data_IF_698100172986
#
_entry.id   IF_698100172986
#
_cell.length_a   1.000
_cell.length_b   1.000
_cell.length_c   1.000
_cell.angle_alpha   90.00
_cell.angle_beta   90.00
_cell.angle_gamma   90.00
#
_symmetry.space_group_name_H-M   'P 1'
#
loop_
_entity.id
_entity.type
_entity.pdbx_description
1 polymer ?
#
# COMPACT_ATOMS: atom_id res chain seq x y z
N UNK A 1 -6.23 -5.76 17.58
CA UNK A 1 -5.62 -5.79 16.17
C UNK A 1 -4.80 -6.34 15.60
N UNK A 2 -5.03 -7.89 14.62
CA UNK A 2 -4.12 -8.46 14.27
C UNK A 2 -3.89 -7.60 12.34
N UNK A 3 -3.22 -6.79 12.02
CA UNK A 3 -2.45 -6.30 10.89
C UNK A 3 -2.13 -7.15 9.94
N UNK A 4 -2.32 -7.35 8.66
CA UNK A 4 -1.84 -8.45 7.82
C UNK A 4 -1.30 -7.61 6.39
N UNK A 5 0.08 -7.92 5.87
CA UNK A 5 -0.09 -7.68 4.79
C UNK A 5 0.33 -9.31 3.50
N UNK A 6 -0.12 -9.13 2.39
CA UNK A 6 -0.27 -10.02 1.87
C UNK A 6 0.45 -9.35 0.17
N UNK A 7 1.09 -9.84 -0.60
CA UNK A 7 1.64 -9.82 -1.77
C UNK A 7 1.19 -10.89 -2.66
N UNK A 8 0.47 -10.37 -3.95
CA UNK A 8 0.33 -11.22 -5.27
C UNK A 8 1.44 -10.69 -6.55
N UNK A 9 2.61 -11.32 -6.39
CA UNK A 9 2.83 -11.11 -8.03
C UNK A 9 2.79 -11.58 -9.07
N UNK A 10 2.86 -10.77 -9.94
CA UNK A 10 2.39 -10.82 -11.08
C UNK A 10 3.36 -10.72 -12.16
N UNK A 11 4.49 -10.57 -11.75
CA UNK A 11 6.00 -10.20 -12.25
C UNK A 11 6.32 -8.95 -11.76
N UNK A 12 6.40 -8.04 -12.86
CA UNK A 12 6.83 -6.09 -12.84
C UNK A 12 5.42 -5.61 -12.08
N UNK A 13 4.60 -6.15 -12.01
CA UNK A 13 3.04 -6.25 -11.06
C UNK A 13 2.55 -6.80 -10.19
N UNK A 14 1.19 -6.16 -9.88
CA UNK A 14 0.48 -7.31 -8.55
C UNK A 14 -0.21 -6.79 -7.57
N UNK A 15 -0.21 -6.66 -6.50
CA UNK A 15 -1.50 -6.43 -5.61
C UNK A 15 -0.60 -6.58 -4.31
N UNK A 16 -0.66 -5.45 -3.54
CA UNK A 16 -0.48 -5.77 -1.92
C UNK A 16 -1.99 -5.71 -1.50
N UNK A 17 -2.22 -6.72 -0.75
CA UNK A 17 -3.59 -7.12 0.01
C UNK A 17 -3.07 -6.93 1.28
N UNK A 18 -3.80 -5.55 1.98
CA UNK A 18 -4.01 -5.31 3.30
C UNK A 18 -5.07 -5.93 3.82
N UNK A 19 -5.28 -6.26 5.02
CA UNK A 19 -6.35 -7.19 5.90
C UNK A 19 -6.19 -6.71 7.48
N UNK A 20 -7.55 -6.74 8.14
CA UNK A 20 -7.09 -6.34 9.62
C UNK A 20 -8.84 -7.05 10.26
N UNK A 21 -9.32 -7.00 11.53
CA UNK A 21 -10.41 -8.02 11.75
C UNK A 21 -11.94 -7.45 11.49
N UNK A 22 -11.86 -6.10 10.39
CA UNK A 22 -12.89 -5.36 9.98
C UNK A 22 -12.98 -5.23 8.57
N UNK A 23 -11.89 -5.20 7.67
CA UNK A 23 -11.74 -5.19 6.29
C UNK A 23 -10.54 -5.79 5.48
N UNK A 24 -10.78 -6.22 4.35
CA UNK A 24 -9.93 -6.61 3.40
C UNK A 24 -9.81 -6.04 1.89
N UNK A 25 -8.72 -5.19 1.13
CA UNK A 25 -8.81 -4.94 0.49
C UNK A 25 -7.22 -4.72 -0.57
N UNK A 26 -7.33 -5.09 -1.69
CA UNK A 26 -6.15 -5.09 -2.65
C UNK A 26 -6.01 -3.61 -3.48
N UNK A 27 -4.22 -3.15 -3.41
CA UNK A 27 -3.92 -2.43 -4.13
C UNK A 27 -2.85 -2.51 -5.58
N UNK A 28 -3.18 -2.46 -6.40
CA UNK A 28 -2.52 -2.59 -7.58
C UNK A 28 -1.08 -2.00 -7.49
N UNK A 29 0.23 -2.67 -7.52
CA UNK A 29 1.78 -1.60 -7.75
C UNK A 29 2.33 -2.21 -9.02
N UNK A 30 2.92 -1.83 -9.23
CA UNK A 30 4.17 -1.54 -10.39
C UNK A 30 5.39 -1.51 -9.84
N UNK A 31 6.34 -2.09 -10.63
CA UNK A 31 7.40 -1.31 -10.50
C UNK A 31 7.91 -0.42 -11.45
N UNK A 32 8.76 0.48 -10.33
CA UNK A 32 9.20 2.21 -10.99
C UNK A 32 10.53 1.64 -11.90
N UNK A 33 10.75 2.99 -11.69
CA UNK A 33 12.34 3.25 -12.83
C UNK A 33 13.11 4.12 -11.77
N UNK A 34 14.23 4.09 -12.07
CA UNK A 34 15.55 4.73 -10.94
C UNK A 34 15.95 4.39 -9.77
N UNK A 35 15.49 5.12 -8.73
CA UNK A 35 15.33 5.01 -7.28
C UNK A 35 14.47 4.23 -7.21
N UNK A 36 13.26 4.48 -7.68
CA UNK A 36 11.76 4.06 -7.38
C UNK A 36 11.73 2.34 -7.72
N UNK A 37 11.30 1.76 -6.70
CA UNK A 37 11.35 0.24 -6.72
C UNK A 37 10.04 -0.02 -6.83
N UNK A 38 9.17 0.26 -6.48
CA UNK A 38 7.92 0.30 -6.73
C UNK A 38 6.95 1.20 -6.69
N UNK A 39 5.34 1.62 -7.32
CA UNK A 39 4.37 2.31 -6.98
C UNK A 39 2.99 1.76 -6.55
N UNK A 40 2.36 1.54 -5.77
CA UNK A 40 1.19 1.22 -5.15
C UNK A 40 0.08 1.94 -5.31
N UNK A 41 -0.76 1.83 -5.91
CA UNK A 41 -1.93 2.78 -6.17
C UNK A 41 -2.96 2.50 -4.79
N UNK A 42 -3.34 3.90 -4.19
CA UNK A 42 -4.18 4.12 -3.17
C UNK A 42 -5.70 4.90 -3.84
N UNK A 43 -6.63 4.38 -2.80
CA UNK A 43 -7.81 4.98 -3.26
C UNK A 43 -7.88 6.21 -2.42
N UNK A 44 -8.58 7.43 -3.14
CA UNK A 44 -8.49 8.96 -3.05
C UNK A 44 -9.19 8.81 -1.78
N UNK A 45 -9.13 10.30 -0.96
CA UNK A 45 -10.22 10.16 0.17
C UNK A 45 -11.61 10.07 -0.02
N UNK A 46 -12.21 10.75 -1.49
CA UNK A 46 -13.58 10.44 -2.12
C UNK A 46 -13.91 8.51 -2.13
N UNK A 47 -12.75 8.42 -2.46
CA UNK A 47 -13.45 6.64 -2.83
C UNK A 47 -12.83 5.89 -1.84
N UNK A 48 -12.44 6.57 -0.64
CA UNK A 48 -12.05 5.94 0.15
C UNK A 48 -12.80 4.72 1.34
N UNK A 49 -13.74 4.79 1.40
CA UNK A 49 -14.86 4.38 2.00
C UNK A 49 -15.23 3.05 1.27
N UNK A 50 -15.46 3.76 0.28
CA UNK A 50 -16.31 3.18 -0.88
C UNK A 50 -15.79 1.90 -1.28
N UNK A 51 -14.32 1.91 -1.62
CA UNK A 51 -13.37 1.29 -2.03
C UNK A 51 -12.71 0.23 -1.00
N UNK A 52 -12.65 0.87 0.19
CA UNK A 52 -12.17 -0.06 1.26
C UNK A 52 -12.92 -0.45 2.62
N UNK A 53 -14.35 0.46 2.94
CA UNK A 53 -15.02 -0.06 3.89
C UNK A 53 -14.75 0.63 4.94
N UNK A 54 -13.25 1.25 4.86
CA UNK A 54 -13.32 1.98 6.12
C UNK A 54 -13.18 3.24 6.14
N UNK A 55 -13.51 3.27 7.73
CA UNK A 55 -13.71 5.28 8.05
C UNK A 55 -12.63 5.99 7.30
N UNK A 56 -12.78 7.36 6.40
CA UNK A 56 -11.93 8.54 6.33
C UNK A 56 -10.94 8.38 7.21
N UNK A 57 -11.21 8.66 8.50
CA UNK A 57 -10.54 9.04 9.58
C UNK A 57 -9.41 8.01 9.62
N UNK A 58 -9.57 6.50 9.25
CA UNK A 58 -8.10 5.83 9.75
C UNK A 58 -7.33 6.24 8.44
N UNK A 59 -7.88 6.52 7.10
CA UNK A 59 -7.10 6.10 6.18
C UNK A 59 -5.45 6.22 6.28
N UNK A 60 -5.18 7.43 6.80
CA UNK A 60 -3.36 7.96 6.89
C UNK A 60 -3.08 6.84 7.65
N UNK A 61 -3.54 6.50 9.05
CA UNK A 61 -3.32 5.63 9.66
C UNK A 61 -2.82 3.71 9.22
N UNK A 62 -4.21 3.75 8.42
CA UNK A 62 -3.67 2.78 7.48
C UNK A 62 -2.81 2.52 6.58
N UNK A 63 -2.63 3.51 5.61
CA UNK A 63 -1.58 4.13 4.83
C UNK A 63 -0.23 3.94 4.91
N UNK A 64 -0.20 4.55 6.12
CA UNK A 64 1.19 4.10 6.71
C UNK A 64 1.99 2.84 7.03
N UNK A 65 0.61 2.61 7.79
CA UNK A 65 1.29 0.77 8.02
C UNK A 65 1.39 -0.03 6.88
N UNK A 66 0.51 0.23 5.57
CA UNK A 66 0.86 -0.59 5.01
C UNK A 66 2.28 -0.15 4.23
N UNK A 67 2.52 1.37 3.94
CA UNK A 67 3.82 1.58 3.22
C UNK A 67 4.60 1.51 4.12
N UNK A 68 5.14 1.30 5.46
CA UNK A 68 5.68 0.80 6.03
C UNK A 68 5.89 -0.46 6.72
N UNK A 69 5.01 -1.74 6.69
CA UNK A 69 5.70 -2.88 6.22
C UNK A 69 6.05 -3.13 4.97
N UNK A 70 5.28 -2.57 3.69
CA UNK A 70 5.60 -2.94 2.34
C UNK A 70 7.35 -2.52 1.97
N UNK A 71 8.02 -1.45 2.65
CA UNK A 71 9.65 -0.84 2.97
C UNK A 71 10.10 -2.47 3.71
N UNK A 72 9.67 -2.59 4.71
CA UNK A 72 10.51 -3.65 5.24
C UNK A 72 10.25 -5.08 5.07
N UNK A 73 9.33 -5.23 4.09
CA UNK A 73 8.87 -6.73 3.70
C UNK A 73 10.45 -6.79 2.33
N UNK A 74 10.11 -5.82 1.52
CA UNK A 74 10.17 -5.91 0.21
C UNK A 74 11.96 -5.07 -0.39
N UNK A 75 12.35 -4.27 0.88
CA UNK A 75 13.55 -3.58 0.55
C UNK A 75 14.42 -3.64 1.53
N UNK A 76 15.70 -3.86 1.87
CA UNK A 76 16.83 -3.68 2.09
C UNK A 76 17.24 -2.25 3.31
N UNK A 77 16.68 -1.43 2.81
CA UNK A 77 17.25 0.24 3.35
C UNK A 77 16.19 1.07 2.89
N UNK A 78 15.14 0.40 2.42
CA UNK A 78 14.17 1.66 1.33
C UNK A 78 13.64 2.30 2.66
N UNK A 79 12.69 3.42 1.35
CA UNK A 79 11.38 4.32 2.07
C UNK A 79 10.84 4.64 0.98
N UNK A 80 9.59 4.82 1.72
CA UNK A 80 8.79 5.57 1.25
C UNK A 80 8.36 7.26 1.08
N UNK A 81 7.49 7.34 0.11
CA UNK A 81 6.12 8.64 0.22
C UNK A 81 5.03 8.48 -0.07
N UNK A 82 4.03 9.02 0.19
CA UNK A 82 2.77 8.64 0.21
C UNK A 82 2.10 9.92 -0.08
N UNK A 83 2.29 10.16 -1.51
CA UNK A 83 1.41 11.32 -2.55
C UNK A 83 0.14 11.37 -3.19
N UNK A 84 -0.51 11.70 -3.00
CA UNK A 84 -2.24 11.79 -3.54
C UNK A 84 -2.95 10.77 -3.85
N UNK A 85 -2.54 9.80 -4.83
CA UNK A 85 -3.40 8.20 -5.45
C UNK A 85 -2.24 7.27 -5.03
N UNK A 86 -0.79 7.38 -4.38
CA UNK A 86 0.18 6.28 -4.24
C UNK A 86 0.83 6.37 -3.35
N UNK A 87 1.32 5.31 -2.98
CA UNK A 87 2.89 5.07 -1.94
C UNK A 87 3.95 4.57 -3.05
N UNK A 88 4.54 5.29 -2.89
CA UNK A 88 6.09 5.20 -3.64
C UNK A 88 7.11 4.94 -3.08
N UNK A 89 7.77 3.49 -3.11
CA UNK A 89 8.76 2.98 -2.40
C UNK A 89 10.14 3.41 -2.54
N UNK A 90 10.92 3.69 -2.28
CA UNK A 90 12.56 3.91 -3.38
C UNK A 90 13.44 3.25 -2.16
N UNK A 91 14.58 2.48 -2.72
CA UNK A 91 16.24 2.16 -2.40
C UNK A 91 17.21 2.27 -3.06
#
# INVERSE_FOLDING_TARGET
>A
MKRKIEYKSEGRSGYVIYSDDNTRFSMYYEFGGGDCVAIVNIPSADDWVKVTGSPLSSRDEILTFIASQVVKDQTSKGHYRISGNFIEIYE
#
